data_IF_696966931334
#
_entry.id   IF_696966931334
#
_cell.length_a   1.000
_cell.length_b   1.000
_cell.length_c   1.000
_cell.angle_alpha   90.00
_cell.angle_beta   90.00
_cell.angle_gamma   90.00
#
_symmetry.space_group_name_H-M   'P 1'
#
loop_
_entity.id
_entity.type
_entity.pdbx_description
1 polymer ?
#
# COMPACT_ATOMS: atom_id res chain seq x y z
N UNK A 1 17.36 -17.98 8.60
CA UNK A 1 16.27 -18.26 9.37
C UNK A 1 16.58 -18.72 10.81
N UNK A 2 16.96 -19.32 11.20
CA UNK A 2 17.49 -19.92 12.48
C UNK A 2 17.77 -19.25 13.52
N UNK A 3 18.68 -18.14 13.27
CA UNK A 3 19.36 -17.14 13.55
C UNK A 3 18.18 -16.10 13.70
N UNK A 4 17.09 -15.92 13.54
CA UNK A 4 15.97 -14.67 13.36
C UNK A 4 14.95 -15.59 14.18
N UNK A 5 15.03 -16.85 14.26
CA UNK A 5 14.00 -17.67 14.75
C UNK A 5 14.10 -17.31 16.37
N UNK A 6 15.48 -17.81 16.66
CA UNK A 6 16.47 -17.85 17.46
C UNK A 6 15.84 -15.85 18.08
N UNK A 7 16.28 -15.12 17.90
CA UNK A 7 15.89 -13.73 17.68
C UNK A 7 14.10 -13.06 18.03
N UNK A 8 13.72 -13.94 17.18
CA UNK A 8 11.67 -13.77 17.78
C UNK A 8 11.39 -14.45 18.99
N UNK A 9 12.38 -15.59 19.39
CA UNK A 9 12.01 -16.41 20.17
C UNK A 9 12.65 -15.25 21.16
N UNK A 10 13.90 -14.78 21.29
CA UNK A 10 14.69 -14.11 22.25
C UNK A 10 13.59 -12.91 22.49
N UNK A 11 13.51 -12.32 21.52
CA UNK A 11 12.85 -11.13 21.78
C UNK A 11 11.20 -11.84 22.20
N UNK A 12 10.75 -12.37 22.16
CA UNK A 12 9.41 -13.02 22.55
C UNK A 12 9.65 -13.39 24.50
N UNK A 13 11.09 -14.03 24.27
CA UNK A 13 10.83 -14.33 26.31
C UNK A 13 12.24 -13.58 26.65
N UNK A 14 12.78 -12.85 25.95
CA UNK A 14 13.82 -12.08 26.84
C UNK A 14 13.29 -10.20 27.12
N UNK A 15 12.79 -9.68 26.82
CA UNK A 15 11.58 -8.46 26.42
C UNK A 15 10.34 -8.32 26.84
N UNK A 16 10.03 -9.40 26.12
CA UNK A 16 8.14 -10.17 26.09
C UNK A 16 8.16 -10.78 26.55
N UNK A 17 9.26 -11.74 27.86
CA UNK A 17 9.75 -12.57 28.55
C UNK A 17 8.70 -11.89 30.03
N UNK A 18 8.60 -10.30 30.38
CA UNK A 18 7.90 -10.45 31.30
C UNK A 18 6.45 -9.95 30.77
N UNK A 19 5.92 -10.29 30.01
CA UNK A 19 4.60 -10.06 29.27
C UNK A 19 4.27 -11.65 28.39
N UNK A 20 4.66 -12.95 27.97
CA UNK A 20 5.18 -13.68 27.19
C UNK A 20 3.77 -15.26 27.34
N UNK A 21 3.24 -14.43 28.98
CA UNK A 21 1.88 -15.29 29.27
C UNK A 21 0.86 -15.01 29.39
N UNK A 22 0.38 -14.08 28.65
CA UNK A 22 -0.75 -13.20 29.06
C UNK A 22 -1.40 -12.88 27.82
N UNK A 23 -0.91 -12.39 26.27
CA UNK A 23 -1.33 -11.90 25.17
C UNK A 23 -2.20 -12.90 24.24
N UNK A 24 -3.09 -12.88 23.44
CA UNK A 24 -3.66 -13.68 22.50
C UNK A 24 -3.89 -13.05 21.15
N UNK A 25 -3.40 -13.54 19.86
CA UNK A 25 -3.18 -12.56 18.82
C UNK A 25 -4.40 -13.57 17.57
N UNK A 26 -5.71 -12.98 17.26
CA UNK A 26 -6.41 -13.24 16.22
C UNK A 26 -5.32 -13.02 15.25
N UNK A 27 -5.16 -14.08 14.45
CA UNK A 27 -5.44 -14.15 12.99
C UNK A 27 -6.34 -14.31 12.13
N UNK A 28 -7.39 -13.20 11.53
CA UNK A 28 -8.52 -13.73 11.07
C UNK A 28 -7.95 -14.22 9.31
N UNK A 29 -8.53 -15.80 9.44
CA UNK A 29 -8.11 -16.75 8.54
C UNK A 29 -8.33 -17.97 9.27
N UNK A 30 -8.80 -18.51 10.51
CA UNK A 30 -8.59 -20.11 10.71
C UNK A 30 -10.17 -20.57 10.96
N UNK A 31 -11.09 -20.82 10.01
CA UNK A 31 -12.03 -21.73 10.32
C UNK A 31 -13.24 -21.51 11.40
N UNK A 32 -13.85 -19.82 10.58
CA UNK A 32 -14.61 -18.86 11.18
C UNK A 32 -16.15 -18.94 10.75
N UNK A 33 -17.23 -19.23 11.48
CA UNK A 33 -18.74 -19.71 10.54
C UNK A 33 -18.90 -17.93 9.97
N UNK A 34 -19.69 -17.51 8.67
CA UNK A 34 -19.70 -15.93 8.24
C UNK A 34 -19.93 -14.64 9.59
N UNK A 35 -20.55 -15.08 10.72
CA UNK A 35 -21.54 -13.85 11.56
C UNK A 35 -20.38 -13.96 12.28
N UNK A 36 -18.91 -14.47 12.50
CA UNK A 36 -17.89 -13.64 13.64
C UNK A 36 -17.10 -13.02 12.84
N UNK A 37 -17.04 -13.46 11.17
CA UNK A 37 -15.89 -12.09 10.59
C UNK A 37 -17.08 -10.73 10.36
N UNK A 38 -18.59 -11.00 10.79
CA UNK A 38 -18.95 -9.21 10.96
C UNK A 38 -18.85 -9.01 12.14
N UNK A 39 -18.74 -9.43 13.15
CA UNK A 39 -18.70 -8.90 14.33
C UNK A 39 -17.21 -8.31 14.66
N UNK A 40 -15.92 -9.12 14.07
CA UNK A 40 -14.91 -8.79 14.26
C UNK A 40 -14.33 -7.39 13.15
N UNK A 41 -15.36 -7.30 12.06
CA UNK A 41 -14.95 -6.17 11.64
C UNK A 41 -15.62 -5.13 11.69
N UNK A 42 -16.98 -5.39 12.46
CA UNK A 42 -17.55 -3.69 13.28
C UNK A 42 -16.45 -3.72 14.50
N UNK A 43 -15.80 -4.60 15.01
CA UNK A 43 -15.48 -4.39 16.32
C UNK A 43 -13.93 -2.98 15.68
N UNK A 44 -13.16 -3.91 14.42
CA UNK A 44 -12.41 -3.25 13.86
C UNK A 44 -12.70 -1.62 13.53
N UNK A 45 -13.48 -1.27 12.76
CA UNK A 45 -14.11 -0.52 12.07
C UNK A 45 -14.52 0.83 13.80
N UNK A 46 -14.88 0.00 14.72
CA UNK A 46 -14.95 1.08 16.17
C UNK A 46 -13.87 1.38 16.77
N UNK A 47 -12.56 0.11 16.12
CA UNK A 47 -11.27 0.75 16.27
C UNK A 47 -10.98 2.37 15.52
N UNK A 48 -10.90 1.82 14.16
CA UNK A 48 -10.90 2.85 13.49
C UNK A 48 -11.22 4.22 14.11
N UNK A 49 -12.37 4.22 14.34
CA UNK A 49 -13.53 5.37 14.57
C UNK A 49 -12.15 5.75 15.87
N UNK A 50 -12.19 5.31 16.97
CA UNK A 50 -11.82 5.22 18.25
C UNK A 50 -10.22 5.90 18.18
N UNK A 51 -9.63 5.48 17.30
CA UNK A 51 -7.94 5.95 17.16
C UNK A 51 -7.87 6.60 16.42
N UNK A 52 -9.04 7.75 16.14
CA UNK A 52 -8.87 8.65 15.01
C UNK A 52 -8.07 8.28 13.59
N UNK A 53 -8.19 7.25 13.37
CA UNK A 53 -7.77 6.98 11.63
C UNK A 53 -9.29 7.38 10.89
N UNK A 54 -10.44 7.00 11.60
CA UNK A 54 -11.48 7.74 10.36
C UNK A 54 -11.47 8.87 11.40
N UNK A 55 -10.87 9.88 10.84
CA UNK A 55 -11.05 11.41 10.91
C UNK A 55 -12.57 12.02 10.00
N UNK A 56 -12.95 13.16 10.45
CA UNK A 56 -14.09 13.78 9.30
C UNK A 56 -13.94 13.33 8.31
N UNK A 57 -13.22 14.16 7.70
CA UNK A 57 -12.95 14.06 6.20
C UNK A 57 -12.72 12.58 5.50
N UNK A 58 -11.95 12.10 6.11
CA UNK A 58 -12.18 10.35 5.84
C UNK A 58 -13.24 9.85 5.60
N UNK A 59 -14.32 9.48 6.87
CA UNK A 59 -15.69 9.18 7.19
C UNK A 59 -16.47 9.93 5.83
N UNK A 60 -16.45 11.09 5.77
CA UNK A 60 -16.84 11.75 4.36
C UNK A 60 -16.91 10.96 3.12
N UNK A 61 -15.65 10.37 2.85
CA UNK A 61 -15.05 10.12 1.76
C UNK A 61 -15.66 8.50 1.39
N UNK A 62 -15.54 8.04 2.82
CA UNK A 62 -15.80 6.43 2.30
C UNK A 62 -17.42 5.95 3.35
N UNK A 63 -18.05 6.75 4.07
CA UNK A 63 -19.34 6.29 4.72
C UNK A 63 -20.42 6.12 3.32
N UNK A 64 -20.51 6.27 2.43
CA UNK A 64 -21.21 6.27 1.47
C UNK A 64 -21.02 4.83 0.63
N UNK A 65 -20.06 4.25 0.73
CA UNK A 65 -19.85 3.06 0.01
C UNK A 65 -19.36 1.90 1.23
N UNK A 66 -19.57 2.20 2.28
CA UNK A 66 -18.80 1.35 3.61
C UNK A 66 -19.46 -0.03 3.10
N UNK A 67 -20.51 0.00 3.00
CA UNK A 67 -21.47 -1.49 2.47
C UNK A 67 -20.66 -2.36 1.61
N UNK A 68 -19.95 -1.75 0.47
CA UNK A 68 -19.36 -2.32 -0.93
C UNK A 68 -17.78 -2.49 -0.22
N UNK A 69 -17.46 -1.77 0.66
CA UNK A 69 -16.03 -1.73 1.82
C UNK A 69 -15.87 -3.33 2.16
N UNK A 70 -16.77 -3.14 3.49
CA UNK A 70 -17.35 -4.32 4.44
C UNK A 70 -17.54 -5.68 3.28
N UNK A 71 -18.28 -5.72 2.33
CA UNK A 71 -18.75 -6.98 1.59
C UNK A 71 -17.26 -7.51 0.80
N UNK A 72 -16.50 -6.28 0.10
CA UNK A 72 -15.37 -6.68 -0.33
C UNK A 72 -14.30 -7.53 0.69
N UNK A 73 -14.01 -6.85 2.04
CA UNK A 73 -13.54 -7.46 2.72
C UNK A 73 -14.02 -8.84 3.54
N UNK A 74 -15.25 -8.70 4.01
CA UNK A 74 -15.56 -10.09 3.92
C UNK A 74 -15.42 -11.40 2.86
N UNK A 75 -15.05 -10.87 1.70
CA UNK A 75 -15.01 -12.09 0.68
C UNK A 75 -13.80 -11.99 0.52
N UNK A 76 -12.91 -11.29 0.77
CA UNK A 76 -11.60 -11.42 1.28
C UNK A 76 -10.49 -12.31 1.90
N UNK A 77 -11.50 -12.00 3.44
CA UNK A 77 -11.19 -12.63 4.39
C UNK A 77 -11.15 -14.56 4.12
N UNK A 78 -12.25 -14.81 3.27
CA UNK A 78 -12.49 -16.05 2.91
C UNK A 78 -11.66 -16.96 2.25
N UNK A 79 -10.46 -16.39 1.60
CA UNK A 79 -9.33 -16.88 1.04
C UNK A 79 -8.21 -17.23 2.67
N UNK A 80 -8.47 -17.42 3.49
CA UNK A 80 -7.97 -18.30 4.67
C UNK A 80 -6.67 -17.52 4.85
N UNK A 81 -6.57 -16.20 4.42
CA UNK A 81 -5.06 -15.34 4.66
C UNK A 81 -4.52 -14.98 3.09
N UNK A 82 -4.90 -15.72 2.22
CA UNK A 82 -4.19 -15.32 0.82
C UNK A 82 -4.49 -14.08 0.23
N UNK A 83 -5.58 -12.90 0.55
CA UNK A 83 -5.59 -12.01 -0.08
C UNK A 83 -5.42 -10.71 0.78
N UNK A 84 -6.40 -11.18 2.08
CA UNK A 84 -6.38 -10.06 3.20
C UNK A 84 -6.11 -10.97 4.63
N UNK A 85 -5.13 -10.25 5.30
CA UNK A 85 -5.11 -9.97 6.76
C UNK A 85 -5.22 -9.37 7.62
N UNK A 86 -5.88 -9.73 9.05
CA UNK A 86 -5.97 -8.36 10.12
C UNK A 86 -4.89 -9.46 11.14
N UNK A 87 -4.33 -8.84 11.57
CA UNK A 87 -3.02 -8.66 12.38
C UNK A 87 -3.52 -8.10 13.88
N UNK A 88 -3.70 -8.64 15.10
CA UNK A 88 -4.85 -7.88 16.29
C UNK A 88 -4.26 -8.36 17.08
N UNK A 89 -3.40 -7.22 17.87
CA UNK A 89 -2.55 -7.47 19.38
C UNK A 89 -3.39 -6.59 20.50
N UNK A 90 -3.89 -7.72 21.51
CA UNK A 90 -4.74 -6.78 22.74
C UNK A 90 -3.90 -7.14 24.05
N UNK A 91 -3.67 -6.20 24.78
CA UNK A 91 -2.76 -6.29 26.02
C UNK A 91 -3.98 -6.26 27.22
N UNK A 92 -3.26 -6.93 28.37
CA UNK A 92 -3.65 -8.13 29.39
C UNK A 92 -4.04 -6.82 30.80
N UNK A 93 -3.70 -5.68 30.44
CA UNK A 93 -4.57 -4.60 31.30
C UNK A 93 -6.21 -4.01 31.27
N UNK A 94 -6.45 -4.97 32.75
CA UNK A 94 -7.69 -5.28 32.40
C UNK A 94 -8.80 -3.87 32.37
N UNK A 95 -8.10 -3.15 33.29
CA UNK A 95 -8.35 -1.40 33.39
C UNK A 95 -8.26 -0.08 32.04
N UNK A 96 -7.20 -0.34 31.37
CA UNK A 96 -7.13 -0.36 30.11
C UNK A 96 -7.33 -1.12 28.50
N UNK A 97 -8.28 -0.43 27.69
CA UNK A 97 -8.26 -1.14 26.28
C UNK A 97 -6.72 -0.69 25.71
N UNK A 98 -5.87 -1.58 25.85
CA UNK A 98 -4.75 -1.74 24.82
C UNK A 98 -5.30 -2.52 23.37
N UNK A 99 -5.31 -1.80 22.46
CA UNK A 99 -5.47 -2.55 21.50
C UNK A 99 -4.70 -1.95 20.45
N UNK A 100 -3.99 -2.82 19.41
CA UNK A 100 -3.11 -2.54 18.10
C UNK A 100 -3.98 -3.41 16.53
N UNK A 101 -3.99 -2.88 15.55
CA UNK A 101 -4.15 -3.69 14.72
C UNK A 101 -3.69 -3.33 13.46
N UNK A 102 -2.95 -4.00 12.45
CA UNK A 102 -2.93 -3.84 11.10
C UNK A 102 -3.38 -4.66 10.09
N UNK A 103 -3.43 -4.01 8.91
CA UNK A 103 -4.42 -4.63 7.81
C UNK A 103 -3.27 -5.06 6.74
N UNK A 104 -3.26 -5.86 5.73
CA UNK A 104 -2.19 -6.09 4.63
C UNK A 104 -2.65 -7.09 3.78
N UNK A 105 -2.70 -6.89 2.70
CA UNK A 105 -3.52 -7.26 1.32
C UNK A 105 -2.21 -7.67 0.16
N UNK A 106 -2.79 -8.41 -0.60
CA UNK A 106 -1.71 -8.93 -1.98
C UNK A 106 -1.86 -8.45 -2.72
N UNK A 107 -1.40 -7.47 -3.44
CA UNK A 107 -0.77 -6.47 -4.48
C UNK A 107 -0.54 -6.71 -5.82
N UNK A 108 0.51 -7.95 -5.63
CA UNK A 108 1.35 -8.61 -6.36
C UNK A 108 1.06 -10.13 -5.97
N UNK A 109 1.69 -10.90 -7.11
CA UNK A 109 1.04 -12.37 -6.71
C UNK A 109 2.55 -12.84 -5.29
N UNK A 110 3.62 -11.71 -5.33
CA UNK A 110 4.21 -12.08 -4.19
C UNK A 110 4.99 -10.89 -3.21
N UNK A 111 4.10 -9.70 -3.49
CA UNK A 111 4.14 -8.77 -2.85
C UNK A 111 2.85 -8.48 -1.59
N UNK A 112 2.98 -7.80 -0.69
CA UNK A 112 2.20 -7.08 -0.33
C UNK A 112 2.10 -5.61 0.24
N UNK A 113 0.90 -4.91 0.46
CA UNK A 113 0.65 -3.47 1.13
C UNK A 113 0.01 -3.94 2.59
N UNK A 114 0.92 -3.39 3.43
CA UNK A 114 0.20 -3.33 4.79
C UNK A 114 -0.16 -1.85 5.01
N UNK A 115 -1.16 -1.80 5.43
CA UNK A 115 -1.86 -0.33 5.84
C UNK A 115 -3.16 -0.33 6.96
N UNK A 116 -3.64 0.18 7.61
CA UNK A 116 -4.67 1.38 8.83
C UNK A 116 -3.99 0.57 10.39
N UNK A 117 -2.66 0.60 10.30
CA UNK A 117 -2.30 0.48 11.46
C UNK A 117 -2.75 1.54 12.39
N UNK A 118 -3.55 1.07 13.27
CA UNK A 118 -4.11 1.42 14.18
C UNK A 118 -3.88 1.02 16.09
N UNK A 119 -3.66 2.02 16.83
CA UNK A 119 -3.53 1.65 18.24
C UNK A 119 -4.24 2.29 19.09
N UNK A 120 -5.00 1.70 20.72
CA UNK A 120 -5.65 3.11 21.83
C UNK A 120 -4.21 3.34 22.28
N UNK A 121 -3.45 3.74 21.66
CA UNK A 121 -2.26 4.19 22.03
C UNK A 121 -1.28 3.53 23.28
N UNK A 122 -0.87 2.14 22.46
CA UNK A 122 -0.26 0.76 22.90
C UNK A 122 0.91 1.10 22.20
N UNK A 123 1.99 1.48 22.81
CA UNK A 123 3.38 1.30 21.95
C UNK A 123 4.04 -0.05 21.67
N UNK A 124 4.05 -0.48 22.33
CA UNK A 124 4.68 -1.70 22.86
C UNK A 124 3.85 -3.09 21.96
N UNK A 125 2.26 -2.84 21.71
CA UNK A 125 1.44 -3.43 21.25
C UNK A 125 1.57 -3.41 19.42
N UNK A 126 2.15 -2.04 18.80
CA UNK A 126 2.21 -1.93 17.66
C UNK A 126 3.97 -2.36 17.52
N UNK A 127 4.90 -2.22 18.16
CA UNK A 127 6.31 -2.87 17.90
C UNK A 127 6.21 -4.52 18.10
N UNK A 128 5.31 -5.09 18.74
CA UNK A 128 5.29 -6.23 19.22
C UNK A 128 4.66 -7.16 17.98
N UNK A 129 3.32 -6.49 17.71
CA UNK A 129 2.41 -6.69 16.20
C UNK A 129 3.24 -6.61 14.70
N UNK A 130 3.96 -5.25 14.79
CA UNK A 130 4.98 -5.28 13.51
C UNK A 130 6.05 -6.10 13.52
N UNK A 131 7.22 -6.62 14.63
CA UNK A 131 7.75 -7.78 14.55
C UNK A 131 7.23 -9.19 14.15
N UNK A 132 5.91 -9.57 14.97
CA UNK A 132 5.61 -10.91 14.27
C UNK A 132 4.46 -10.66 13.03
N UNK A 133 3.98 -9.27 12.21
CA UNK A 133 3.27 -9.94 11.31
C UNK A 133 4.44 -9.97 10.21
N UNK A 134 5.46 -9.64 10.60
CA UNK A 134 7.00 -9.58 9.57
C UNK A 134 7.25 -11.50 9.62
N UNK A 135 7.05 -11.70 10.86
CA UNK A 135 7.66 -13.33 11.66
C UNK A 135 6.87 -14.13 10.65
N UNK A 136 5.51 -14.35 11.32
CA UNK A 136 4.85 -15.45 11.17
C UNK A 136 4.25 -15.01 9.36
N UNK A 137 3.48 -14.14 9.39
CA UNK A 137 2.92 -14.27 8.06
C UNK A 137 4.44 -14.15 6.53
N UNK A 138 5.15 -13.44 6.87
CA UNK A 138 6.07 -13.25 5.97
C UNK A 138 7.50 -14.62 5.46
N UNK A 139 7.63 -14.52 6.90
CA UNK A 139 8.76 -15.92 6.45
C UNK A 139 8.10 -17.26 6.38
N UNK A 140 7.60 -17.61 7.48
CA UNK A 140 7.45 -18.80 7.45
C UNK A 140 5.93 -19.74 6.92
N UNK A 141 4.77 -18.68 6.54
CA UNK A 141 3.73 -18.96 5.42
C UNK A 141 3.92 -18.70 4.13
N UNK A 142 4.34 -17.88 3.76
CA UNK A 142 4.64 -17.42 2.11
C UNK A 142 5.21 -16.98 1.59
N UNK A 143 6.74 -16.67 2.54
CA UNK A 143 8.06 -16.56 1.07
C UNK A 143 7.82 -15.16 0.58
N UNK A 144 6.91 -13.96 0.64
CA UNK A 144 7.20 -12.85 -0.25
C UNK A 144 8.14 -11.96 -0.65
N UNK A 145 8.36 -11.33 -1.71
CA UNK A 145 9.34 -10.32 -2.20
C UNK A 145 9.90 -9.73 -1.61
N UNK A 146 8.13 -8.86 -1.54
CA UNK A 146 8.56 -7.29 -0.74
C UNK A 146 7.30 -7.31 0.05
N UNK A 147 7.61 -5.95 0.65
CA UNK A 147 6.48 -5.47 1.36
C UNK A 147 6.29 -4.15 1.00
N UNK A 148 5.49 -3.18 1.38
CA UNK A 148 4.95 -2.00 0.62
C UNK A 148 3.87 -1.09 1.45
N UNK A 149 4.04 -0.11 2.21
CA UNK A 149 3.12 1.08 2.44
C UNK A 149 3.17 2.72 2.24
N UNK A 150 1.99 3.04 2.31
CA UNK A 150 1.62 4.25 1.58
C UNK A 150 1.22 4.95 3.03
N UNK A 151 1.93 6.19 3.12
CA UNK A 151 1.60 7.10 4.00
C UNK A 151 1.92 8.82 3.87
N UNK A 152 0.80 9.44 4.25
CA UNK A 152 0.56 10.71 4.14
C UNK A 152 2.10 11.59 4.82
N UNK A 153 2.79 12.37 4.08
CA UNK A 153 3.70 12.87 4.44
C UNK A 153 3.37 14.07 6.58
N UNK A 154 2.35 14.46 6.27
CA UNK A 154 1.64 14.78 7.44
C UNK A 154 1.73 13.65 8.91
N UNK A 155 2.14 12.16 8.16
CA UNK A 155 1.50 11.49 9.77
C UNK A 155 3.22 10.95 10.16
N UNK A 156 3.37 11.73 11.42
CA UNK A 156 4.63 11.81 12.14
C UNK A 156 5.25 10.37 12.44
N UNK A 157 3.84 9.71 12.63
CA UNK A 157 4.60 8.39 13.18
C UNK A 157 5.29 7.97 11.87
N UNK A 158 4.57 7.51 10.73
CA UNK A 158 4.75 6.40 9.48
C UNK A 158 6.26 7.39 9.00
N UNK A 159 6.89 8.87 9.23
CA UNK A 159 7.71 9.34 9.06
C UNK A 159 8.97 8.90 9.64
N UNK A 160 8.64 9.14 11.09
CA UNK A 160 9.41 8.59 11.98
C UNK A 160 9.99 6.93 11.58
N UNK A 161 9.21 5.89 11.50
CA UNK A 161 9.53 4.67 11.17
C UNK A 161 9.56 4.35 9.95
N UNK A 162 8.57 4.66 8.85
CA UNK A 162 8.98 4.22 7.64
C UNK A 162 9.44 5.14 6.60
N UNK A 163 9.42 5.99 6.98
CA UNK A 163 10.37 7.20 6.62
C UNK A 163 11.80 7.20 6.59
N UNK A 164 12.18 6.77 7.63
CA UNK A 164 13.79 6.66 8.19
C UNK A 164 14.41 5.49 7.36
N UNK A 165 13.28 4.27 7.16
CA UNK A 165 13.88 2.67 6.61
C UNK A 165 15.25 2.89 5.91
N UNK A 166 15.22 3.66 5.17
CA UNK A 166 16.49 3.17 4.13
C UNK A 166 18.09 3.53 4.58
N UNK A 167 17.60 4.58 5.45
CA UNK A 167 18.72 4.62 7.16
C UNK A 167 19.48 3.70 7.55
N UNK A 168 18.56 2.84 7.60
CA UNK A 168 19.10 1.79 8.43
C UNK A 168 18.79 0.20 7.58
N UNK A 169 18.24 0.48 6.47
CA UNK A 169 18.12 -1.25 5.73
C UNK A 169 19.39 -0.83 4.59
N UNK A 170 19.57 0.16 4.38
CA UNK A 170 20.19 0.80 2.72
C UNK A 170 19.43 0.95 1.48
N UNK A 171 19.54 1.34 1.25
CA UNK A 171 18.55 2.13 -0.55
C UNK A 171 19.56 0.75 -1.45
N UNK A 172 19.69 -0.37 -1.26
CA UNK A 172 20.15 -1.67 -1.94
C UNK A 172 18.80 -2.62 -1.68
N UNK A 173 18.04 -2.46 -0.87
CA UNK A 173 17.15 -3.47 -0.36
C UNK A 173 15.55 -2.78 -0.27
N UNK A 174 15.50 -1.38 -0.09
CA UNK A 174 14.64 -0.49 0.25
C UNK A 174 14.10 0.79 -0.20
N UNK A 175 13.25 1.52 -0.51
CA UNK A 175 13.22 2.77 -1.00
C UNK A 175 12.08 3.42 -0.32
N UNK A 176 12.12 4.67 -0.51
CA UNK A 176 11.20 5.64 0.05
C UNK A 176 11.01 6.64 -1.08
N UNK A 177 10.11 6.64 -2.01
CA UNK A 177 9.83 7.22 -2.75
C UNK A 177 8.49 8.68 -2.26
N UNK A 178 8.27 9.83 -3.00
CA UNK A 178 7.39 10.24 -2.64
C UNK A 178 6.54 10.87 -4.06
N UNK A 179 5.38 11.00 -3.88
CA UNK A 179 4.16 11.44 -4.84
C UNK A 179 3.33 12.49 -5.08
N UNK A 180 2.95 12.86 -5.81
CA UNK A 180 1.51 13.42 -5.38
C UNK A 180 0.82 12.60 -6.15
N UNK A 181 -0.26 12.95 -5.51
CA UNK A 181 -1.72 11.97 -5.15
C UNK A 181 -3.21 13.12 -6.17
N UNK A 182 -3.43 13.10 -7.27
CA UNK A 182 -4.24 13.46 -8.20
C UNK A 182 -5.34 12.71 -8.51
N UNK A 183 -6.27 13.78 -7.97
CA UNK A 183 -8.40 13.28 -9.02
C UNK A 183 -8.07 13.91 -10.48
N UNK A 184 -8.18 13.17 -11.09
CA UNK A 184 -8.47 13.64 -12.45
C UNK A 184 -9.96 13.37 -13.10
N UNK A 185 -10.99 14.20 -13.12
CA UNK A 185 -12.09 13.95 -13.26
C UNK A 185 -12.44 13.91 -15.06
N UNK A 186 -11.78 15.08 -15.99
CA UNK A 186 -12.01 15.18 -17.21
C UNK A 186 -10.49 15.56 -17.49
N UNK A 187 -9.88 15.26 -19.28
CA UNK A 187 -8.86 15.73 -19.79
C UNK A 187 -9.16 16.49 -20.74
N UNK A 188 -8.42 17.34 -20.74
CA UNK A 188 -8.72 18.62 -21.84
C UNK A 188 -7.68 17.75 -23.18
N UNK A 189 -8.74 17.87 -24.19
CA UNK A 189 -7.99 16.98 -25.53
C UNK A 189 -6.31 17.88 -26.04
N UNK A 190 -5.54 17.30 -25.81
CA UNK A 190 -4.35 17.79 -26.29
C UNK A 190 -4.21 18.63 -27.58
N UNK A 191 -3.58 19.04 -28.07
CA UNK A 191 -3.18 19.86 -29.27
C UNK A 191 -2.38 19.46 -30.13
N UNK A 192 -1.00 18.87 -29.23
CA UNK A 192 -0.33 18.43 -30.09
C UNK A 192 -0.66 16.95 -30.39
N UNK A 193 -0.11 16.31 -31.73
CA UNK A 193 -0.84 15.22 -32.51
C UNK A 193 0.66 14.22 -32.53
N UNK A 194 1.53 14.74 -31.94
CA UNK A 194 3.02 13.54 -32.40
C UNK A 194 3.06 12.32 -31.34
N UNK A 195 2.33 12.35 -30.46
CA UNK A 195 1.88 11.59 -29.28
C UNK A 195 1.08 10.29 -30.35
N UNK A 196 1.47 8.94 -30.25
CA UNK A 196 0.87 7.31 -29.92
C UNK A 196 0.47 7.04 -28.71
N UNK A 197 -0.18 6.50 -28.42
CA UNK A 197 -0.52 5.42 -27.04
C UNK A 197 -0.67 4.12 -28.00
N UNK A 198 0.27 3.13 -26.93
CA UNK A 198 0.15 1.75 -27.25
C UNK A 198 -0.33 0.84 -26.44
N UNK A 199 -1.30 0.01 -26.12
CA UNK A 199 -1.37 -0.84 -25.06
C UNK A 199 0.16 -1.80 -24.64
N UNK A 200 0.08 -2.16 -23.79
CA UNK A 200 0.87 -3.10 -23.30
C UNK A 200 0.86 -4.91 -24.23
N UNK A 201 2.31 -4.96 -24.54
CA UNK A 201 2.29 -6.45 -25.67
C UNK A 201 3.32 -7.63 -24.46
N UNK A 202 3.24 -8.38 -24.36
CA UNK A 202 4.23 -9.13 -24.10
C UNK A 202 5.61 -9.11 -24.24
N UNK A 203 6.04 -9.06 -25.33
CA UNK A 203 7.27 -8.41 -25.93
C UNK A 203 7.97 -7.35 -24.87
N UNK A 204 6.81 -6.47 -25.04
CA UNK A 204 7.31 -5.04 -24.39
C UNK A 204 8.24 -5.16 -23.01
N UNK A 205 8.26 -6.08 -21.92
CA UNK A 205 8.27 -6.39 -20.75
C UNK A 205 9.64 -5.62 -20.59
N UNK A 206 10.67 -6.08 -20.94
CA UNK A 206 11.88 -5.24 -20.98
C UNK A 206 12.05 -3.64 -21.18
N UNK A 207 11.19 -3.18 -22.04
CA UNK A 207 11.10 -1.88 -22.43
C UNK A 207 10.35 -1.01 -20.91
N UNK A 208 9.52 -2.11 -20.65
CA UNK A 208 8.27 -1.38 -19.27
C UNK A 208 9.11 -1.71 -18.26
N UNK A 209 10.01 -2.76 -17.95
CA UNK A 209 11.12 -2.76 -16.57
C UNK A 209 11.75 -1.83 -16.66
N UNK A 210 12.90 -1.55 -17.64
CA UNK A 210 13.93 -0.37 -18.09
C UNK A 210 13.19 1.26 -17.71
N UNK A 211 11.78 1.34 -18.23
CA UNK A 211 11.72 2.97 -18.37
C UNK A 211 10.91 2.74 -16.82
N UNK A 212 10.80 1.94 -16.10
CA UNK A 212 10.17 1.88 -14.59
C UNK A 212 10.90 2.37 -13.77
N UNK A 213 12.34 1.84 -14.17
CA UNK A 213 13.56 1.62 -13.10
C UNK A 213 14.13 2.76 -12.93
N UNK A 214 13.89 3.16 -14.62
CA UNK A 214 14.67 5.33 -14.49
C UNK A 214 14.00 6.41 -14.16
N UNK A 215 12.41 5.80 -13.68
CA UNK A 215 11.25 6.73 -13.39
C UNK A 215 11.37 6.35 -11.77
N UNK A 216 11.41 4.94 -10.92
CA UNK A 216 11.09 5.23 -10.00
C UNK A 216 12.19 4.46 -9.03
N UNK A 217 13.39 3.51 -9.84
CA UNK A 217 13.92 2.79 -9.24
C UNK A 217 13.63 1.58 -9.19
N UNK A 218 14.61 0.54 -9.34
CA UNK A 218 14.64 -1.05 -9.30
C UNK A 218 13.70 -1.76 -8.08
N UNK A 219 13.87 -0.96 -6.85
CA UNK A 219 13.04 -1.72 -6.04
C UNK A 219 11.43 -1.73 -6.07
N UNK A 220 11.46 -0.69 -6.53
CA UNK A 220 9.84 -0.13 -6.91
C UNK A 220 9.34 -0.97 -7.82
N UNK A 221 10.25 -1.26 -8.92
CA UNK A 221 10.02 -2.08 -10.12
C UNK A 221 9.94 -3.44 -9.71
N UNK A 222 10.86 -4.02 -8.77
CA UNK A 222 10.60 -5.14 -8.61
C UNK A 222 9.43 -6.01 -7.60
N UNK A 223 9.08 -4.94 -6.52
CA UNK A 223 8.34 -5.01 -5.72
C UNK A 223 6.62 -4.33 -6.31
N UNK A 224 6.48 -3.98 -7.45
CA UNK A 224 5.48 -4.30 -8.42
C UNK A 224 5.46 -5.33 -9.08
N UNK A 225 6.51 -6.61 -9.79
CA UNK A 225 6.53 -7.77 -10.38
C UNK A 225 6.81 -6.60 -11.53
N UNK A 226 7.24 -5.81 -11.81
CA UNK A 226 7.36 -5.21 -13.33
C UNK A 226 8.20 -5.86 -14.20
N UNK A 227 9.24 -6.60 -13.58
CA UNK A 227 10.57 -7.64 -13.39
C UNK A 227 9.48 -9.54 -14.08
N UNK A 228 8.30 -9.20 -14.03
CA UNK A 228 7.84 -10.38 -14.06
C UNK A 228 6.84 -10.72 -15.45
N UNK A 229 6.84 -12.40 -15.73
CA UNK A 229 5.58 -12.75 -16.73
C UNK A 229 4.42 -11.87 -16.50
N UNK A 230 3.89 -12.29 -15.04
CA UNK A 230 2.60 -11.55 -15.31
C UNK A 230 2.31 -10.34 -14.52
N UNK A 231 2.60 -9.31 -15.69
CA UNK A 231 2.13 -7.73 -15.77
C UNK A 231 0.85 -7.66 -15.23
N UNK A 232 0.20 -8.05 -15.96
CA UNK A 232 -1.24 -7.52 -16.08
C UNK A 232 -2.24 -8.56 -14.49
N UNK A 233 -0.95 -9.05 -13.84
CA UNK A 233 -1.53 -9.82 -12.73
C UNK A 233 -2.96 -10.88 -13.17
N UNK A 234 -2.76 -11.21 -14.12
CA UNK A 234 -3.74 -12.84 -14.20
C UNK A 234 -3.73 -13.46 -13.29
N UNK A 235 -2.81 -14.19 -12.95
CA UNK A 235 -2.56 -15.19 -11.51
C UNK A 235 -3.27 -14.79 -10.70
N UNK A 236 -2.76 -13.17 -10.18
CA UNK A 236 -3.63 -12.98 -8.81
C UNK A 236 -4.96 -12.47 -9.12
N UNK A 237 -5.28 -12.40 -10.00
CA UNK A 237 -6.58 -12.20 -10.41
C UNK A 237 -7.51 -13.21 -10.55
N UNK A 238 -6.99 -14.41 -10.82
CA UNK A 238 -7.87 -15.84 -10.47
C UNK A 238 -7.64 -16.02 -9.40
N UNK A 239 -6.88 -15.70 -8.44
CA UNK A 239 -6.93 -15.69 -6.86
C UNK A 239 -8.16 -15.09 -6.24
N UNK A 240 -8.14 -13.68 -6.49
CA UNK A 240 -9.26 -12.83 -6.27
C UNK A 240 -10.73 -13.01 -7.01
N UNK A 241 -10.44 -13.75 -8.13
CA UNK A 241 -12.10 -14.42 -8.65
C UNK A 241 -12.37 -15.51 -7.70
N UNK A 242 -12.10 -16.18 -6.96
CA UNK A 242 -12.26 -17.45 -6.10
C UNK A 242 -13.14 -17.10 -5.18
N UNK A 243 -13.39 -15.63 -4.44
CA UNK A 243 -14.20 -15.51 -4.10
C UNK A 243 -15.13 -14.45 -4.16
N UNK A 244 -15.20 -13.95 -5.84
CA UNK A 244 -16.01 -12.78 -6.49
C UNK A 244 -15.43 -11.68 -6.62
N UNK A 245 -14.37 -11.76 -5.99
CA UNK A 245 -13.74 -10.11 -6.72
C UNK A 245 -12.88 -10.33 -7.73
N UNK A 246 -11.94 -8.91 -7.98
CA UNK A 246 -11.41 -8.85 -9.67
C UNK A 246 -9.71 -8.04 -8.62
N UNK A 247 -9.04 -8.10 -9.48
CA UNK A 247 -7.89 -7.16 -9.66
C UNK A 247 -6.96 -7.43 -10.50
N UNK A 248 -6.86 -6.41 -11.37
CA UNK A 248 -5.61 -6.28 -12.96
C UNK A 248 -5.07 -5.46 -12.34
N UNK A 249 -4.33 -5.31 -13.62
CA UNK A 249 -3.51 -4.14 -14.11
C UNK A 249 -3.57 -3.83 -15.48
N UNK A 250 -3.67 -2.58 -16.18
CA UNK A 250 -3.90 -2.04 -17.40
C UNK A 250 -2.29 -1.17 -17.69
N UNK A 251 -1.75 -1.74 -18.74
CA UNK A 251 -0.72 -0.91 -18.88
C UNK A 251 -1.03 -0.41 -20.28
N UNK A 252 -0.42 1.02 -20.59
CA UNK A 252 -0.38 1.93 -21.62
C UNK A 252 1.11 2.75 -21.72
N UNK A 253 1.94 2.45 -23.46
CA UNK A 253 3.02 3.54 -23.27
C UNK A 253 2.64 4.81 -24.21
N UNK A 254 3.24 5.74 -23.99
CA UNK A 254 3.41 6.85 -24.92
C UNK A 254 4.49 7.02 -25.49
N UNK A 255 4.12 7.19 -26.86
CA UNK A 255 5.26 7.00 -27.95
C UNK A 255 5.48 8.12 -28.81
N UNK A 256 6.52 8.86 -28.98
CA UNK A 256 6.76 10.10 -29.79
C UNK A 256 7.45 9.80 -31.51
N UNK A 257 6.20 10.13 -32.21
CA UNK A 257 6.91 9.72 -34.11
C UNK A 257 8.00 9.14 -34.22
N UNK A 258 9.23 10.00 -33.46
CA UNK A 258 10.48 9.96 -33.97
C UNK A 258 10.88 8.66 -33.04
N UNK A 259 10.61 8.63 -32.01
CA UNK A 259 11.64 7.78 -30.68
C UNK A 259 11.14 6.38 -30.69
N UNK A 260 12.00 5.42 -30.65
CA UNK A 260 11.98 4.08 -30.35
C UNK A 260 11.66 3.58 -29.08
N UNK A 261 11.85 4.53 -27.99
CA UNK A 261 11.49 3.94 -26.83
C UNK A 261 10.40 5.32 -26.12
N UNK A 262 9.62 4.41 -25.33
CA UNK A 262 8.64 5.22 -24.99
C UNK A 262 8.84 6.35 -24.16
N UNK A 263 8.00 7.39 -23.85
CA UNK A 263 8.54 8.92 -23.14
C UNK A 263 6.87 9.24 -22.25
N UNK A 264 6.65 7.81 -21.83
CA UNK A 264 5.68 7.57 -21.06
C UNK A 264 5.30 6.44 -20.45
N UNK A 265 4.81 6.32 -19.53
CA UNK A 265 4.21 4.99 -19.34
C UNK A 265 3.06 5.36 -18.74
N UNK A 266 1.50 4.83 -18.03
CA UNK A 266 0.07 4.69 -17.71
C UNK A 266 0.23 2.95 -17.06
N UNK A 267 0.06 2.91 -15.94
CA UNK A 267 -0.75 1.61 -15.02
C UNK A 267 -1.60 1.58 -14.30
N UNK A 268 -2.77 1.58 -15.28
CA UNK A 268 -4.30 1.38 -14.12
C UNK A 268 -4.35 0.13 -13.14
N UNK A 269 -4.39 0.51 -12.17
CA UNK A 269 -4.31 -0.42 -10.97
C UNK A 269 -6.10 -0.87 -10.91
N UNK A 270 -6.51 -1.77 -11.09
CA UNK A 270 -8.22 -2.14 -11.05
C UNK A 270 -8.47 -3.31 -9.72
N UNK A 271 -8.75 -2.77 -8.64
CA UNK A 271 -9.19 -3.81 -7.34
C UNK A 271 -10.36 -3.51 -6.48
N UNK A 272 -10.72 -4.47 -5.70
CA UNK A 272 -11.36 -4.08 -5.02
C UNK A 272 -11.76 -3.20 -4.71
N UNK A 273 -12.57 -2.14 -4.10
CA UNK A 273 -12.54 -0.85 -3.19
C UNK A 273 -12.95 -0.61 -2.04
N UNK A 274 -12.19 -0.24 -1.28
CA UNK A 274 -11.79 -0.14 -0.39
C UNK A 274 -11.62 -0.83 0.57
N UNK A 275 -10.35 -1.58 0.30
CA UNK A 275 -8.83 -2.30 0.65
C UNK A 275 -8.24 -1.46 1.54
N UNK A 276 -8.05 -0.34 0.43
CA UNK A 276 -7.15 0.66 0.41
C UNK A 276 -8.45 2.24 1.54
N UNK A 277 -8.65 2.76 1.98
CA UNK A 277 -9.22 4.19 2.47
C UNK A 277 -9.02 5.36 1.96
N UNK A 278 -7.31 5.14 1.36
CA UNK A 278 -6.89 6.00 0.74
C UNK A 278 -7.32 5.90 -0.91
N UNK A 279 -7.85 5.05 -1.14
CA UNK A 279 -7.76 4.36 -2.58
C UNK A 279 -6.50 4.51 -3.67
N UNK A 280 -5.51 4.05 -2.93
CA UNK A 280 -4.40 3.85 -3.80
C UNK A 280 -4.31 2.27 -4.71
N UNK A 281 -5.36 1.13 -3.96
CA UNK A 281 -5.60 0.14 -4.60
C UNK A 281 -6.08 0.32 -6.28
N UNK A 282 -6.71 1.19 -6.09
CA UNK A 282 -7.37 1.67 -7.56
C UNK A 282 -6.34 2.82 -8.21
N UNK A 283 -5.57 2.68 -7.93
CA UNK A 283 -4.49 4.00 -8.69
C UNK A 283 -4.03 3.69 -10.34
N UNK A 284 -3.75 5.21 -11.11
CA UNK A 284 -3.35 5.17 -11.74
C UNK A 284 -2.23 5.31 -11.59
N UNK A 285 -0.71 4.39 -12.00
CA UNK A 285 0.58 5.20 -11.77
C UNK A 285 1.05 5.93 -13.12
N UNK A 286 1.37 7.40 -13.07
CA UNK A 286 1.46 7.84 -13.96
C UNK A 286 2.86 8.52 -14.39
N UNK A 287 4.16 8.11 -15.14
CA UNK A 287 5.17 8.08 -15.17
C UNK A 287 5.81 8.39 -17.04
N UNK A 288 6.58 9.57 -16.60
CA UNK A 288 6.86 10.15 -17.73
C UNK A 288 8.48 10.50 -17.65
N UNK A 289 9.08 10.18 -18.75
CA UNK A 289 10.81 10.72 -18.61
C UNK A 289 11.11 11.94 -18.30
N UNK A 290 11.64 12.05 -17.31
CA UNK A 290 12.06 13.24 -16.46
C UNK A 290 12.46 14.61 -17.84
N UNK A 291 13.06 14.24 -19.25
CA UNK A 291 13.86 15.48 -19.57
C UNK A 291 12.27 15.82 -20.87
N UNK A 292 11.42 15.84 -20.67
CA UNK A 292 9.86 16.28 -21.17
C UNK A 292 9.95 17.49 -21.01
N UNK A 293 9.98 18.30 -21.72
CA UNK A 293 8.85 20.12 -21.76
C UNK A 293 7.83 19.71 -21.28
N UNK A 294 7.64 21.28 -20.84
CA UNK A 294 5.98 21.11 -19.71
C UNK A 294 5.18 21.05 -21.31
N UNK A 295 5.03 21.72 -22.36
CA UNK A 295 4.22 21.57 -23.58
C UNK A 295 3.71 19.52 -24.16
N UNK A 296 5.13 19.18 -24.07
CA UNK A 296 5.40 17.74 -24.50
C UNK A 296 4.44 16.44 -23.34
N UNK A 297 5.39 17.13 -22.43
CA UNK A 297 4.52 16.16 -20.55
C UNK A 297 2.87 16.48 -20.41
N UNK A 298 2.36 17.96 -20.95
CA UNK A 298 0.72 18.02 -21.04
C UNK A 298 0.52 16.87 -22.11
N UNK A 299 0.87 17.17 -23.60
CA UNK A 299 0.23 15.99 -24.54
C UNK A 299 0.68 14.47 -23.41
N UNK A 300 1.37 14.37 -23.44
CA UNK A 300 1.64 12.47 -23.04
C UNK A 300 0.65 12.58 -21.72
N UNK A 301 0.60 13.20 -20.77
CA UNK A 301 -0.82 13.05 -19.58
C UNK A 301 -1.58 12.81 -20.25
N UNK A 302 -2.70 13.72 -21.24
CA UNK A 302 -3.64 13.41 -22.06
C UNK A 302 -3.65 12.83 -22.66
N UNK A 303 -2.80 11.84 -23.54
CA UNK A 303 -3.05 11.04 -24.60
C UNK A 303 -2.67 9.31 -23.54
N UNK A 304 -2.32 9.06 -22.45
CA UNK A 304 -2.22 8.28 -21.54
C UNK A 304 -3.49 8.23 -20.35
N UNK A 305 -3.85 9.42 -20.40
CA UNK A 305 -5.08 9.28 -19.07
C UNK A 305 -6.32 9.20 -20.19
N UNK A 306 -6.77 9.20 -21.27
CA UNK A 306 -7.91 9.30 -22.06
C UNK A 306 -8.01 7.93 -21.89
N UNK A 307 -6.74 7.01 -22.03
CA UNK A 307 -7.13 5.43 -22.06
C UNK A 307 -7.14 4.53 -20.76
N UNK A 308 -6.39 5.66 -19.61
CA UNK A 308 -6.89 5.05 -18.64
C UNK A 308 -8.09 5.30 -18.30
N UNK A 309 -8.93 6.64 -18.55
CA UNK A 309 -10.31 6.87 -18.04
C UNK A 309 -11.25 5.42 -19.11
N UNK A 310 -10.94 5.37 -20.22
CA UNK A 310 -11.36 4.02 -20.45
C UNK A 310 -11.58 2.73 -19.72
N UNK A 311 -10.51 2.34 -18.86
CA UNK A 311 -10.57 1.87 -17.91
C UNK A 311 -11.59 1.86 -16.68
N UNK A 312 -11.42 2.85 -16.06
CA UNK A 312 -12.25 3.65 -15.14
C UNK A 312 -13.70 3.92 -15.63
N UNK A 313 -14.09 4.13 -16.72
CA UNK A 313 -15.36 4.92 -16.73
C UNK A 313 -16.26 3.61 -17.76
N UNK A 314 -15.35 3.05 -18.36
CA UNK A 314 -16.61 2.37 -19.85
C UNK A 314 -17.22 0.89 -19.08
N UNK A 315 -18.43 1.48 -19.46
CA UNK A 315 -18.99 -0.05 -19.13
C UNK A 315 -18.69 -1.21 -19.05
N UNK A 316 -17.60 -1.57 -20.02
CA UNK A 316 -17.35 -2.42 -20.24
C UNK A 316 -16.61 -3.38 -19.32
N UNK A 317 -16.03 -2.57 -18.66
CA UNK A 317 -15.21 -3.25 -17.31
C UNK A 317 -16.20 -3.65 -15.98
N UNK A 318 -16.37 -4.75 -15.88
CA UNK A 318 -17.48 -5.21 -14.97
C UNK A 318 -16.38 -5.04 -13.55
N UNK A 319 -15.88 -4.44 -12.82
CA UNK A 319 -15.23 -3.42 -11.68
C UNK A 319 -15.97 -2.33 -11.04
N UNK A 320 -17.10 -3.01 -9.69
CA UNK A 320 -17.42 -1.32 -9.15
C UNK A 320 -16.06 -0.48 -8.62
N UNK A 321 -16.45 1.14 -9.29
CA UNK A 321 -15.54 2.02 -8.70
C UNK A 321 -16.54 3.18 -8.90
N UNK A 322 -17.09 3.22 -7.66
CA UNK A 322 -18.13 4.11 -7.20
C UNK A 322 -17.83 6.08 -7.43
N UNK A 323 -16.07 6.14 -7.42
CA UNK A 323 -15.81 7.63 -7.57
C UNK A 323 -15.92 8.01 -8.97
N UNK A 324 -16.18 9.38 -8.39
CA UNK A 324 -16.63 10.15 -10.40
C UNK A 324 -15.18 10.88 -10.51
N UNK A 325 -13.55 10.34 -10.26
CA UNK A 325 -12.40 10.44 -10.78
C UNK A 325 -11.82 9.62 -10.84
N UNK A 326 -10.59 9.18 -11.50
CA UNK A 326 -9.38 8.78 -11.62
C UNK A 326 -8.37 8.77 -10.51
N UNK A 327 -7.61 8.25 -9.52
CA UNK A 327 -7.14 8.37 -9.01
C UNK A 327 -5.29 8.48 -9.25
N UNK A 328 -4.94 9.30 -9.85
CA UNK A 328 -3.99 9.45 -10.18
C UNK A 328 -2.13 9.20 -9.08
N UNK A 329 -1.17 8.65 -9.17
CA UNK A 329 0.05 8.95 -8.33
C UNK A 329 1.22 9.24 -9.48
N UNK A 330 1.54 10.34 -9.54
CA UNK A 330 2.62 10.95 -10.34
C UNK A 330 4.19 11.69 -9.62
N UNK A 331 4.47 11.99 -10.62
CA UNK A 331 5.83 13.24 -10.05
C UNK A 331 5.45 15.04 -10.53
N UNK A 332 5.81 15.43 -9.29
CA UNK A 332 5.68 16.88 -9.08
C UNK A 332 5.28 17.56 -10.20
N UNK A 333 6.31 17.85 -11.40
CA UNK A 333 6.24 18.51 -12.75
C UNK A 333 5.05 18.20 -13.52
N UNK A 334 4.69 16.79 -13.97
CA UNK A 334 3.27 15.90 -14.02
C UNK A 334 2.23 16.59 -13.28
N UNK A 335 2.31 16.54 -11.98
CA UNK A 335 1.48 16.93 -11.21
C UNK A 335 0.79 18.40 -11.13
N UNK A 336 2.17 19.58 -11.70
CA UNK A 336 1.35 20.63 -12.16
C UNK A 336 0.68 20.65 -13.32
N UNK A 337 0.91 20.07 -14.51
CA UNK A 337 0.69 20.12 -15.48
C UNK A 337 -1.03 20.15 -15.16
N UNK A 338 -1.34 18.76 -14.57
CA UNK A 338 -2.32 17.90 -14.50
C UNK A 338 -3.32 19.41 -13.58
N UNK A 339 -2.95 20.04 -12.81
CA UNK A 339 -3.62 20.87 -11.49
C UNK A 339 -4.08 22.13 -13.48
N UNK A 340 -2.92 22.52 -13.60
CA UNK A 340 -3.55 23.79 -14.65
C UNK A 340 -4.22 23.08 -15.62
N UNK A 341 -4.74 22.03 -15.77
CA UNK A 341 -5.59 21.43 -16.56
C UNK A 341 -7.03 20.86 -15.80
N UNK A 342 -6.93 21.12 -14.54
CA UNK A 342 -8.43 21.34 -13.98
C UNK A 342 -7.71 20.07 -13.13
N UNK A 343 -7.47 19.20 -12.79
CA UNK A 343 -7.05 18.16 -11.81
C UNK A 343 -7.11 18.30 -10.42
N UNK A 344 -7.54 17.74 -9.58
CA UNK A 344 -7.20 18.37 -7.75
C UNK A 344 -6.37 17.65 -7.55
N UNK A 345 -5.21 18.41 -6.92
CA UNK A 345 -4.22 17.82 -5.91
C UNK A 345 -4.92 17.63 -4.75
N UNK A 346 -5.23 16.32 -4.27
CA UNK A 346 -5.42 15.65 -3.13
C UNK A 346 -4.47 15.47 -1.82
N UNK A 347 -3.32 14.90 -2.16
CA UNK A 347 -2.16 14.71 -0.76
C UNK A 347 -1.26 14.44 -1.58
N UNK A 348 0.21 14.60 -1.02
CA UNK A 348 1.19 13.78 -1.22
C UNK A 348 1.46 12.42 0.11
N UNK A 349 1.74 11.58 -0.64
CA UNK A 349 2.19 10.76 -0.64
C UNK A 349 3.63 9.90 -0.47
N UNK A 350 4.30 9.32 0.42
CA UNK A 350 5.27 7.73 0.63
C UNK A 350 5.03 7.27 0.28
N UNK A 351 5.87 6.31 -0.42
CA UNK A 351 5.83 4.97 -1.09
C UNK A 351 7.10 4.23 -0.18
N UNK A 352 6.90 3.73 0.86
CA UNK A 352 8.07 2.97 1.47
C UNK A 352 7.79 1.31 0.96
N UNK A 353 9.01 0.57 0.60
CA UNK A 353 9.33 -0.59 0.56
C UNK A 353 10.11 -1.16 0.94
N UNK A 354 10.47 -2.72 1.44
CA UNK A 354 11.59 -3.20 1.36
C UNK A 354 11.36 -4.50 0.98
N UNK A 355 12.61 -5.16 0.68
CA UNK A 355 12.81 -6.22 -0.26
C UNK A 355 12.55 -7.58 0.92
N UNK A 356 12.54 -8.76 0.50
CA UNK A 356 12.59 -9.83 1.26
C UNK A 356 14.07 -10.19 2.15
N UNK A 357 15.14 -9.89 1.37
CA UNK A 357 16.64 -9.76 1.61
C UNK A 357 17.02 -8.62 2.86
N UNK A 358 16.35 -7.18 3.20
CA UNK A 358 16.41 -6.67 3.86
C UNK A 358 15.43 -6.66 5.33
N UNK A 359 14.55 -8.05 5.22
CA UNK A 359 13.88 -8.10 6.54
C UNK A 359 14.20 -8.81 7.96
N UNK A 360 15.96 -9.24 7.57
CA UNK A 360 16.37 -9.09 9.38
C UNK A 360 17.15 -7.83 9.36
N UNK A 361 17.30 -7.21 8.84
CA UNK A 361 17.46 -5.31 8.50
C UNK A 361 16.64 -4.44 9.16
N UNK A 362 15.15 -5.37 8.80
CA UNK A 362 13.68 -4.41 9.35
C UNK A 362 13.55 -4.80 10.37
N UNK A 363 13.53 -5.75 11.15
CA UNK A 363 13.68 -6.16 12.46
C UNK A 363 14.38 -5.35 13.56
N UNK A 364 15.94 -5.38 12.81
CA UNK A 364 16.81 -4.28 13.56
C UNK A 364 16.24 -2.89 13.77
N UNK A 365 15.68 -2.27 12.85
CA UNK A 365 15.15 -1.13 12.64
C UNK A 365 13.93 -0.89 13.42
N UNK A 366 13.14 -1.80 13.16
CA UNK A 366 11.82 -1.32 14.11
C UNK A 366 11.92 -1.47 15.88
N UNK A 367 12.97 -2.42 16.19
CA UNK A 367 13.72 -2.27 17.41
C UNK A 367 14.13 -1.15 17.87
N UNK A 368 14.88 -0.51 17.32
CA UNK A 368 16.09 0.43 17.67
C UNK A 368 15.36 1.62 17.53
N UNK A 369 14.01 1.63 16.93
CA UNK A 369 12.80 2.98 16.72
C UNK A 369 12.61 2.73 18.27
N UNK A 370 11.61 1.36 18.48
CA UNK A 370 10.78 1.90 19.74
C UNK A 370 11.69 1.16 21.25
N UNK A 371 13.03 1.13 21.15
CA UNK A 371 13.98 1.02 22.21
C UNK A 371 14.23 3.05 22.67
N UNK A 372 14.18 3.59 21.64
CA UNK A 372 14.19 5.35 21.46
C UNK A 372 13.08 5.85 22.09
N UNK A 373 11.85 5.03 21.23
CA UNK A 373 10.60 5.84 22.21
C UNK A 373 10.45 5.20 23.68
N UNK A 374 10.54 4.00 23.98
CA UNK A 374 10.31 3.98 25.32
C UNK A 374 11.24 4.44 26.50
N UNK A 375 12.24 4.41 26.23
CA UNK A 375 13.21 5.23 26.59
C UNK A 375 12.34 6.50 27.41
N UNK A 376 12.05 7.38 26.28
CA UNK A 376 11.53 8.69 25.91
C UNK A 376 10.07 8.74 26.57
N UNK A 377 9.11 7.71 26.76
CA UNK A 377 8.19 7.50 27.27
C UNK A 377 8.12 7.29 28.71
N UNK A 378 9.48 6.53 29.27
CA UNK A 378 9.31 6.11 30.72
C UNK A 378 10.08 7.54 31.38
N UNK A 379 10.71 7.92 30.81
CA UNK A 379 11.55 9.38 31.21
C UNK A 379 10.54 10.33 31.70
N UNK A 380 9.20 10.23 30.84
CA UNK A 380 8.52 11.21 30.94
C UNK A 380 6.97 11.08 31.79
N UNK A 381 6.84 9.62 31.91
CA UNK A 381 6.14 9.26 33.14
C UNK A 381 6.95 9.78 34.16
N UNK A 382 8.00 9.56 34.69
CA UNK A 382 8.95 9.82 35.48
C UNK A 382 8.73 11.13 36.60
N UNK A 383 8.48 12.11 35.29
CA UNK A 383 8.38 13.13 35.28
C UNK A 383 7.17 14.32 35.45
N UNK A 384 6.07 12.94 35.48
CA UNK A 384 4.45 13.52 35.51
C UNK A 384 4.36 13.13 37.25
N UNK A 385 4.79 12.38 37.77
CA UNK A 385 4.69 11.39 39.13
C UNK A 385 5.39 11.97 40.28
N UNK A 386 6.32 13.51 40.05
CA UNK A 386 6.87 14.16 40.69
C UNK A 386 6.17 16.01 40.74
#
# INVERSE_FOLDING_TARGET
>A
MYLLKQKIEQLSTVEIGNYDKNFSIELSGNKHHDISIYKALDRLIALYEKSGFLYPEKKERILPYMDLILNNWRKALKMDDQLLNIVKFTGNNPDKEELTSITFWRTTFNSWVAQHLVSTGFPIGVCAMMLRAQAEVNIEKYRYKSFQNWFSESNNYANMVFGTLVKTIGNRYSNVNKYAYIGVKHISKSKYQTITTIPYQSDMQQELYHFYCQVRGSIDADAEEINDMDIELNQLDQLYQKVGLRRKRYVWFAMLKNKTLPVGVAIANRAPFGLNFSMLENRCDLMLDPSLTRETREAVCCHLLSEVMKVYFSNKINLPFPISFVPVITDFASSQVLIDSGAKFLRTYKKSIWMQQAFERWYTHIQQTYDAFLTKYEQKKTTKNV
#
